data_IF_467353829936
#
_entry.id   IF_467353829936
#
_cell.length_a   1.000
_cell.length_b   1.000
_cell.length_c   1.000
_cell.angle_alpha   90.00
_cell.angle_beta   90.00
_cell.angle_gamma   90.00
#
_symmetry.space_group_name_H-M   'P 1'
#
loop_
_entity.id
_entity.type
_entity.pdbx_description
1 polymer ?
#
# COMPACT_ATOMS: atom_id res chain seq x y z
N UNK A 1 6.34 0.26 -3.13
CA UNK A 1 6.20 0.38 -3.77
C UNK A 1 5.43 1.11 -5.25
N UNK A 2 5.68 1.94 -6.53
CA UNK A 2 4.34 1.79 -7.16
C UNK A 2 4.91 0.98 -8.83
N UNK A 3 4.10 1.31 -9.23
CA UNK A 3 3.99 0.47 -10.98
C UNK A 3 3.08 1.88 -11.28
N UNK A 4 3.68 2.88 -12.38
CA UNK A 4 3.42 3.92 -13.03
C UNK A 4 2.91 3.59 -14.51
N UNK A 5 1.35 3.24 -14.94
CA UNK A 5 0.90 3.46 -16.36
C UNK A 5 0.22 4.51 -16.48
N UNK A 6 0.04 4.79 -17.75
CA UNK A 6 -0.10 5.72 -18.11
C UNK A 6 -2.05 6.57 -18.32
N UNK A 7 -2.72 6.11 -17.43
CA UNK A 7 -3.97 6.37 -16.97
C UNK A 7 -4.02 6.27 -15.38
N UNK A 8 -3.19 5.19 -14.76
CA UNK A 8 -3.32 4.60 -13.21
C UNK A 8 -2.21 4.50 -12.71
N UNK A 9 -1.71 4.75 -11.38
CA UNK A 9 -0.91 4.60 -10.74
C UNK A 9 -0.82 3.33 -9.58
N UNK A 10 -0.43 2.11 -9.48
CA UNK A 10 -0.67 1.14 -8.51
C UNK A 10 0.31 1.41 -7.31
N UNK A 11 -0.09 1.41 -5.69
CA UNK A 11 0.90 1.39 -4.54
C UNK A 11 0.39 -0.27 -3.98
N UNK A 12 1.69 -0.70 -3.88
CA UNK A 12 1.59 -2.08 -3.12
C UNK A 12 3.07 -2.19 -2.14
N UNK A 13 2.10 -2.79 -0.74
CA UNK A 13 2.90 -2.93 -0.18
C UNK A 13 3.98 -4.20 -0.16
N UNK A 14 5.48 -4.14 -0.11
CA UNK A 14 6.29 -5.48 -0.01
C UNK A 14 6.30 -6.45 0.65
N UNK A 15 5.94 -6.27 1.79
CA UNK A 15 6.00 -6.95 2.93
C UNK A 15 4.44 -7.94 3.15
N UNK A 16 3.58 -7.28 2.36
CA UNK A 16 2.49 -8.30 2.05
C UNK A 16 2.13 -8.29 0.87
N UNK A 17 2.71 -9.57 0.71
CA UNK A 17 1.81 -9.64 -1.11
C UNK A 17 0.58 -9.64 -1.40
N UNK A 18 -0.10 -9.40 -2.22
CA UNK A 18 -1.43 -9.22 -2.76
C UNK A 18 -2.12 -7.95 -2.71
N UNK A 19 -1.54 -7.10 -1.34
CA UNK A 19 -2.13 -6.31 -0.66
C UNK A 19 -1.08 -4.63 -1.93
N UNK A 20 -2.73 -3.95 -2.79
CA UNK A 20 -1.89 -3.64 -3.56
C UNK A 20 -3.51 -2.63 -4.01
N UNK A 21 -3.23 -1.38 -5.06
CA UNK A 21 -3.96 -0.46 -4.68
C UNK A 21 -3.69 0.68 -5.92
N UNK A 22 -5.05 1.04 -6.72
CA UNK A 22 -5.04 1.73 -7.70
C UNK A 22 -5.12 3.37 -7.86
N UNK A 23 -4.83 3.96 -8.13
CA UNK A 23 -4.92 5.45 -8.25
C UNK A 23 -4.47 6.52 -9.31
N UNK A 24 -5.30 7.45 -9.51
CA UNK A 24 -4.87 8.36 -10.31
C UNK A 24 -3.83 9.30 -9.97
N UNK A 25 -2.86 8.63 -10.47
CA UNK A 25 -1.15 9.50 -9.61
C UNK A 25 -1.23 8.37 -8.17
N UNK A 26 0.61 8.40 -8.07
CA UNK A 26 1.11 7.97 -6.69
C UNK A 26 0.44 8.66 -5.74
N UNK A 27 0.10 9.41 -5.60
CA UNK A 27 -0.81 10.25 -4.04
C UNK A 27 -1.97 9.35 -3.73
N UNK A 28 -3.12 9.02 -4.46
CA UNK A 28 -4.27 8.75 -4.55
C UNK A 28 -4.08 6.91 -4.64
N UNK A 29 -3.04 6.84 -5.04
CA UNK A 29 -2.45 5.41 -5.48
C UNK A 29 -2.52 5.08 -4.05
N UNK A 30 -1.55 5.67 -2.94
CA UNK A 30 -0.83 5.28 -2.12
C UNK A 30 -2.04 5.31 -0.86
N UNK A 31 -2.54 7.18 -1.09
CA UNK A 31 -4.23 6.94 -0.14
C UNK A 31 -4.89 5.88 -0.27
N UNK A 32 -5.11 5.46 -1.17
CA UNK A 32 -6.18 4.37 -1.84
C UNK A 32 -5.50 2.73 -0.56
N UNK A 33 -4.38 2.56 -0.79
CA UNK A 33 -3.48 1.48 -0.33
C UNK A 33 -3.70 1.58 1.37
N UNK A 34 -3.20 2.56 1.98
CA UNK A 34 -3.63 3.40 3.26
C UNK A 34 -5.19 3.20 3.99
N UNK A 35 -5.95 3.78 3.38
CA UNK A 35 -7.12 3.45 3.37
C UNK A 35 -8.17 2.17 3.93
N UNK A 36 -7.31 0.95 3.13
CA UNK A 36 -7.78 0.19 2.98
C UNK A 36 -7.15 -1.13 3.82
N UNK A 37 -5.78 -0.65 4.32
CA UNK A 37 -5.04 -0.85 5.71
C UNK A 37 -5.51 -1.83 6.82
N UNK A 38 -7.11 -1.00 7.27
CA UNK A 38 -7.76 -2.06 8.04
C UNK A 38 -8.43 -3.39 8.18
N UNK A 39 -8.42 -3.23 6.75
CA UNK A 39 -9.25 -4.65 6.44
C UNK A 39 -8.08 -5.70 6.17
N UNK A 40 -6.49 -5.63 5.90
CA UNK A 40 -5.27 -6.58 6.01
C UNK A 40 -5.14 -6.38 7.40
N UNK A 41 -5.13 -5.77 8.60
CA UNK A 41 -4.82 -5.72 9.94
C UNK A 41 -5.72 -6.48 10.70
N UNK A 42 -6.61 -7.17 10.21
CA UNK A 42 -8.04 -8.30 11.05
C UNK A 42 -7.10 -8.88 10.26
N UNK A 43 -6.70 -9.83 9.37
CA UNK A 43 -6.22 -10.67 8.87
C UNK A 43 -4.80 -10.87 9.55
N UNK A 44 -3.72 -10.10 9.58
CA UNK A 44 -2.67 -10.08 10.46
C UNK A 44 -2.46 -10.33 12.00
N UNK A 45 -3.73 -9.45 12.72
CA UNK A 45 -4.05 -10.18 13.79
C UNK A 45 -4.41 -11.66 14.10
N UNK A 46 -5.38 -11.63 13.24
CA UNK A 46 -5.98 -13.61 13.44
C UNK A 46 -4.31 -14.49 13.27
N UNK A 47 -3.85 -14.04 12.07
CA UNK A 47 -2.51 -14.54 12.21
C UNK A 47 -1.17 -14.55 13.29
N UNK A 48 -1.63 -13.51 13.88
CA UNK A 48 -0.27 -12.84 14.77
C UNK A 48 0.60 -12.69 14.11
N UNK A 49 0.50 -11.68 13.27
CA UNK A 49 1.79 -11.55 12.22
C UNK A 49 1.76 -9.76 12.78
N UNK A 50 2.90 -9.10 13.15
CA UNK A 50 3.06 -7.69 13.56
C UNK A 50 2.66 -6.68 12.12
N UNK A 51 1.25 -5.69 12.56
CA UNK A 51 1.17 -5.45 11.69
C UNK A 51 0.79 -3.65 11.96
N UNK A 52 1.47 -2.91 11.29
CA UNK A 52 1.92 -1.30 11.73
C UNK A 52 1.13 -0.87 11.35
N UNK A 53 0.23 -0.78 12.46
CA UNK A 53 -1.37 0.40 12.44
C UNK A 53 -0.82 1.61 12.23
N UNK A 54 -1.29 2.98 11.88
CA UNK A 54 -1.32 4.13 11.88
C UNK A 54 0.65 4.84 11.76
N UNK A 55 1.03 4.09 10.98
CA UNK A 55 2.20 4.40 10.25
C UNK A 55 2.79 5.13 9.19
N UNK A 56 2.18 4.35 8.34
CA UNK A 56 2.19 4.64 6.74
C UNK A 56 1.94 6.15 6.20
N UNK A 57 3.30 6.73 5.66
CA UNK A 57 3.12 8.12 5.42
C UNK A 57 3.47 7.70 3.52
N UNK A 58 3.84 8.80 2.70
CA UNK A 58 4.32 8.86 1.63
C UNK A 58 5.68 8.72 1.76
N UNK A 59 6.58 9.01 2.88
CA UNK A 59 7.66 9.02 2.91
C UNK A 59 7.85 7.52 3.15
N UNK A 60 7.24 6.60 3.48
CA UNK A 60 7.75 5.04 3.84
C UNK A 60 7.45 4.43 2.44
N UNK A 61 7.15 5.13 1.46
CA UNK A 61 7.42 4.37 0.16
C UNK A 61 8.59 4.21 -0.48
N UNK A 62 9.38 2.91 -0.75
CA UNK A 62 10.32 2.88 -1.24
C UNK A 62 10.00 2.92 -2.57
N UNK A 63 10.85 3.92 -3.35
CA UNK A 63 10.21 4.29 -5.16
C UNK A 63 11.72 3.63 -5.96
N UNK A 64 10.64 2.16 -6.45
CA UNK A 64 11.40 1.80 -7.21
C UNK A 64 11.17 2.39 -8.63
N UNK A 65 11.95 3.39 -8.98
CA UNK A 65 11.42 3.29 -10.96
C UNK A 65 11.69 2.51 -11.57
N UNK A 66 10.66 1.92 -12.77
CA UNK A 66 10.44 1.73 -13.43
C UNK A 66 10.55 2.99 -14.64
#
# INVERSE_FOLDING_TARGET
>A
MFEIGSKRTFASAIDWPGWCRAGKGQELALQALIDYAPRYAVVAKTAGVPFPLGRWSFDDVDHLRG
#
